data_IF_772323418381
#
_entry.id   IF_772323418381
#
_cell.length_a   1.000
_cell.length_b   1.000
_cell.length_c   1.000
_cell.angle_alpha   90.00
_cell.angle_beta   90.00
_cell.angle_gamma   90.00
#
_symmetry.space_group_name_H-M   'P 1'
#
loop_
_entity.id
_entity.type
_entity.pdbx_description
1 polymer ?
#
# COMPACT_ATOMS: atom_id res chain seq x y z
N UNK A 1 -28.69 1.98 19.50
CA UNK A 1 -29.29 0.66 18.70
C UNK A 1 -28.38 -0.26 18.29
N UNK A 2 -27.53 -0.09 17.47
CA UNK A 2 -26.01 -1.16 17.20
C UNK A 2 -25.82 -1.92 18.63
N UNK A 3 -25.30 -1.49 19.76
CA UNK A 3 -25.58 -2.37 21.01
C UNK A 3 -26.41 -3.55 21.22
N UNK A 4 -27.99 -2.80 20.89
CA UNK A 4 -29.12 -3.86 21.26
C UNK A 4 -29.53 -4.85 20.49
N UNK A 5 -29.20 -4.10 18.91
CA UNK A 5 -29.41 -5.28 17.89
C UNK A 5 -28.65 -6.08 18.04
N UNK A 6 -27.48 -6.34 18.32
CA UNK A 6 -26.51 -7.18 18.60
C UNK A 6 -26.59 -8.12 19.57
N UNK A 7 -27.45 -7.82 20.49
CA UNK A 7 -28.24 -8.81 21.74
C UNK A 7 -28.75 -9.88 21.15
N UNK A 8 -29.52 -9.66 19.77
CA UNK A 8 -30.68 -10.08 19.72
C UNK A 8 -29.85 -11.06 17.90
N UNK A 9 -28.62 -10.52 17.50
CA UNK A 9 -28.20 -11.13 16.13
C UNK A 9 -27.05 -11.93 16.26
N UNK A 10 -27.09 -13.29 15.93
CA UNK A 10 -26.10 -14.19 15.76
C UNK A 10 -24.89 -14.14 15.41
N UNK A 11 -24.94 -13.78 13.96
CA UNK A 11 -24.22 -13.46 13.36
C UNK A 11 -23.97 -11.70 12.37
N UNK A 12 -22.78 -11.23 12.62
CA UNK A 12 -22.53 -9.71 13.00
C UNK A 12 -22.41 -9.20 10.69
N UNK A 13 -22.66 -10.37 9.68
CA UNK A 13 -21.98 -10.29 8.79
C UNK A 13 -23.30 -11.14 7.44
N UNK A 14 -23.34 -10.72 6.96
CA UNK A 14 -24.64 -10.92 6.08
C UNK A 14 -23.93 -12.32 4.98
N UNK A 15 -22.71 -11.85 4.65
CA UNK A 15 -22.27 -13.64 3.79
C UNK A 15 -21.15 -13.47 4.44
N UNK A 16 -21.24 -15.00 4.42
CA UNK A 16 -20.66 -15.86 5.05
C UNK A 16 -19.34 -15.97 4.63
N UNK A 17 -18.63 -15.78 3.39
CA UNK A 17 -17.46 -15.37 2.79
C UNK A 17 -17.19 -14.46 1.59
N UNK A 18 -16.85 -13.79 1.09
CA UNK A 18 -16.97 -12.87 -0.43
C UNK A 18 -16.45 -14.48 -1.15
N UNK A 19 -17.01 -15.19 -2.06
CA UNK A 19 -16.32 -15.92 -3.03
C UNK A 19 -15.99 -14.89 -4.19
N UNK A 20 -14.29 -15.13 -4.13
CA UNK A 20 -13.49 -14.75 -5.45
C UNK A 20 -14.72 -15.27 -6.46
N UNK A 21 -15.47 -14.53 -7.44
CA UNK A 21 -15.81 -15.71 -8.37
C UNK A 21 -14.67 -17.00 -8.80
N UNK A 22 -15.19 -17.85 -9.64
CA UNK A 22 -14.04 -19.13 -10.29
C UNK A 22 -13.17 -18.28 -11.67
N UNK A 23 -13.66 -17.33 -11.53
CA UNK A 23 -12.62 -16.10 -12.68
C UNK A 23 -11.58 -14.85 -12.14
N UNK A 24 -11.26 -15.35 -10.73
CA UNK A 24 -10.38 -14.25 -9.94
C UNK A 24 -10.98 -13.17 -9.68
N UNK A 25 -12.42 -12.76 -9.93
CA UNK A 25 -12.79 -11.45 -10.01
C UNK A 25 -13.58 -10.92 -8.86
N UNK A 26 -12.91 -9.96 -7.91
CA UNK A 26 -14.66 -9.72 -7.19
C UNK A 26 -15.78 -9.92 -7.21
N UNK A 27 -16.79 -10.06 -6.15
CA UNK A 27 -18.41 -9.93 -6.44
C UNK A 27 -19.07 -8.66 -7.05
N UNK A 28 -19.69 -8.95 -8.37
CA UNK A 28 -20.43 -7.14 -8.76
C UNK A 28 -20.86 -6.84 -7.79
N UNK A 29 -21.56 -5.05 -7.68
CA UNK A 29 -22.12 -4.57 -6.82
C UNK A 29 -23.09 -4.66 -6.47
N UNK A 30 -24.12 -5.97 -6.88
CA UNK A 30 -25.13 -6.12 -6.48
C UNK A 30 -25.14 -6.08 -5.28
N UNK A 31 -24.72 -6.54 -4.33
CA UNK A 31 -24.57 -7.05 -2.64
C UNK A 31 -24.37 -5.46 -1.56
N UNK A 32 -25.44 -5.42 -0.78
CA UNK A 32 -25.23 -4.38 0.27
C UNK A 32 -24.03 -4.46 0.44
N UNK A 33 -23.55 -3.48 1.61
CA UNK A 33 -22.21 -2.99 2.44
C UNK A 33 -22.72 -3.40 3.39
N UNK A 34 -21.90 -4.73 3.74
CA UNK A 34 -21.40 -4.97 5.36
C UNK A 34 -21.66 -4.01 6.57
N UNK A 35 -22.54 -4.78 7.71
CA UNK A 35 -22.27 -3.48 7.98
C UNK A 35 -21.32 -2.84 8.97
N UNK A 36 -19.85 -3.94 9.00
CA UNK A 36 -18.61 -3.01 9.25
C UNK A 36 -18.13 -1.74 8.15
N UNK A 37 -18.33 -2.46 6.89
CA UNK A 37 -17.88 -1.33 5.83
C UNK A 37 -18.55 -0.01 5.88
N UNK A 38 -20.01 -0.44 6.22
CA UNK A 38 -20.88 1.15 6.00
C UNK A 38 -20.41 1.73 7.47
N UNK A 39 -20.10 1.48 8.89
CA UNK A 39 -19.44 1.73 9.56
C UNK A 39 -18.37 2.65 9.04
N UNK A 40 -17.56 1.92 8.65
CA UNK A 40 -15.95 2.37 8.38
C UNK A 40 -16.19 3.70 7.36
N UNK A 41 -16.78 3.59 6.23
CA UNK A 41 -17.27 4.63 5.20
C UNK A 41 -18.19 5.73 5.77
N UNK A 42 -19.06 5.73 6.91
CA UNK A 42 -19.50 6.50 7.71
C UNK A 42 -18.46 7.31 8.78
N UNK A 43 -17.37 6.76 9.09
CA UNK A 43 -16.23 7.25 10.19
C UNK A 43 -16.82 6.99 11.81
N UNK A 44 -18.06 5.74 11.58
CA UNK A 44 -18.37 5.56 12.89
C UNK A 44 -17.41 4.85 14.13
N UNK A 45 -16.44 4.39 14.50
CA UNK A 45 -15.35 4.17 14.91
C UNK A 45 -16.19 3.33 16.19
N UNK A 46 -16.51 3.64 16.66
CA UNK A 46 -17.22 2.47 17.66
C UNK A 46 -18.07 1.62 17.57
N UNK A 47 -19.03 2.23 16.24
CA UNK A 47 -19.71 1.24 15.57
C UNK A 47 -19.03 -0.25 15.53
N UNK A 48 -18.00 0.21 13.99
CA UNK A 48 -16.72 -0.48 13.42
C UNK A 48 -16.35 -1.80 14.72
N UNK A 49 -15.80 -1.23 15.40
CA UNK A 49 -15.21 -1.56 17.00
C UNK A 49 -16.37 -2.51 17.27
N UNK A 50 -17.47 -1.98 17.68
CA UNK A 50 -18.51 -3.24 18.26
C UNK A 50 -18.99 -4.18 17.43
N UNK A 51 -18.65 -3.97 15.94
CA UNK A 51 -18.98 -5.13 15.12
C UNK A 51 -18.22 -6.50 14.91
N UNK A 52 -16.18 -6.05 15.08
CA UNK A 52 -15.46 -6.44 15.20
C UNK A 52 -15.57 -7.15 16.25
N UNK A 53 -15.71 -7.04 17.54
CA UNK A 53 -15.81 -7.70 19.02
C UNK A 53 -16.94 -8.59 18.77
N UNK A 54 -17.84 -8.60 17.91
CA UNK A 54 -19.15 -9.45 17.78
C UNK A 54 -18.89 -10.33 16.46
N UNK A 55 -17.49 -10.69 15.69
CA UNK A 55 -17.02 -11.71 15.11
C UNK A 55 -17.02 -11.05 13.51
N UNK A 56 -17.46 -9.89 13.25
CA UNK A 56 -16.69 -9.33 11.95
C UNK A 56 -15.45 -9.56 11.10
N UNK A 57 -15.59 -9.79 10.29
CA UNK A 57 -14.22 -10.13 9.78
C UNK A 57 -13.91 -8.88 9.26
N UNK A 58 -12.70 -8.73 9.53
CA UNK A 58 -12.11 -7.22 8.66
C UNK A 58 -11.16 -8.12 7.47
N UNK A 59 -10.82 -9.00 7.44
CA UNK A 59 -10.71 -9.58 5.88
C UNK A 59 -11.87 -9.54 5.03
N UNK A 60 -12.85 -9.47 5.17
CA UNK A 60 -14.00 -8.95 4.21
C UNK A 60 -13.76 -8.29 2.69
N UNK A 61 -14.20 -8.81 2.25
CA UNK A 61 -13.50 -9.17 0.49
C UNK A 61 -14.48 -8.17 -0.65
N UNK A 62 -14.42 -6.72 -0.96
CA UNK A 62 -15.47 -6.40 -1.52
C UNK A 62 -15.04 -6.15 -2.93
N UNK A 63 -15.69 -5.50 -4.01
CA UNK A 63 -15.48 -5.25 -4.98
C UNK A 63 -14.24 -4.82 -5.75
N UNK A 64 -13.58 -3.66 -4.84
CA UNK A 64 -12.15 -3.31 -5.18
C UNK A 64 -11.47 -3.81 -4.27
N UNK A 65 -11.31 -4.70 -3.48
CA UNK A 65 -10.51 -5.50 -2.56
C UNK A 65 -10.87 -5.70 -1.03
N UNK A 66 -9.93 -6.21 -0.43
CA UNK A 66 -10.37 -6.14 1.32
C UNK A 66 -10.52 -4.94 1.97
N UNK A 67 -11.31 -4.87 2.82
CA UNK A 67 -11.98 -3.54 3.39
C UNK A 67 -10.41 -2.53 4.16
N UNK A 68 -9.25 -3.45 4.37
CA UNK A 68 -8.34 -2.35 4.89
C UNK A 68 -7.91 -1.51 3.24
N UNK A 69 -7.81 -2.44 2.25
CA UNK A 69 -7.32 -1.44 1.42
C UNK A 69 -8.38 -0.62 0.46
N UNK A 70 -9.30 -0.21 1.37
CA UNK A 70 -10.55 1.13 0.83
C UNK A 70 -10.75 2.26 2.15
N UNK A 71 -9.89 1.60 3.44
CA UNK A 71 -9.42 2.90 4.74
C UNK A 71 -8.88 4.01 3.89
N UNK A 72 -9.23 4.95 3.99
CA UNK A 72 -8.19 6.42 3.82
C UNK A 72 -6.74 5.93 4.29
N UNK A 73 -5.23 6.16 3.71
CA UNK A 73 -4.06 6.17 4.23
C UNK A 73 -4.04 6.93 5.73
N UNK A 74 -4.71 7.84 5.58
CA UNK A 74 -4.83 8.82 6.56
C UNK A 74 -5.85 9.25 7.77
N UNK A 75 -6.90 7.65 7.83
CA UNK A 75 -7.73 7.13 8.62
C UNK A 75 -6.54 6.73 9.80
N UNK A 76 -5.75 6.61 10.41
CA UNK A 76 -4.47 6.07 11.14
C UNK A 76 -5.40 5.03 12.01
N UNK A 77 -6.37 6.19 12.50
CA UNK A 77 -7.38 4.88 13.83
C UNK A 77 -7.57 3.31 12.93
N UNK A 78 -9.18 3.68 11.92
CA UNK A 78 -9.83 2.30 11.60
C UNK A 78 -8.05 1.97 10.94
N UNK A 79 -7.03 1.88 10.19
CA UNK A 79 -6.23 1.45 10.08
C UNK A 79 -6.10 0.25 10.98
N UNK A 80 -5.39 0.45 11.93
CA UNK A 80 -5.50 0.25 13.67
C UNK A 80 -5.78 -0.76 13.87
N UNK A 81 -7.70 -0.16 14.13
CA UNK A 81 -8.45 -1.11 14.56
C UNK A 81 -8.74 -2.54 13.50
N UNK A 82 -8.96 -1.94 12.27
CA UNK A 82 -8.68 -3.35 11.84
C UNK A 82 -7.55 -4.33 11.53
N UNK A 83 -6.45 -3.80 11.87
CA UNK A 83 -5.37 -5.15 11.98
C UNK A 83 -4.96 -5.17 12.84
N UNK A 84 -5.49 -4.94 14.52
CA UNK A 84 -6.25 -5.33 15.67
C UNK A 84 -7.10 -6.40 15.77
N UNK A 85 -7.44 -6.56 15.03
CA UNK A 85 -8.69 -7.65 14.68
C UNK A 85 -7.98 -8.79 13.69
N UNK A 86 -6.89 -8.76 13.48
CA UNK A 86 -6.36 -9.55 12.50
C UNK A 86 -6.46 -9.01 10.81
N UNK A 87 -7.14 -7.93 10.45
CA UNK A 87 -6.51 -7.87 8.71
C UNK A 87 -5.16 -7.92 8.40
N UNK A 88 -5.30 -8.50 7.14
CA UNK A 88 -4.04 -8.70 6.95
C UNK A 88 -3.27 -7.45 6.08
N UNK A 89 -2.09 -6.92 6.52
CA UNK A 89 -1.58 -5.46 5.75
C UNK A 89 -1.05 -5.75 4.41
N UNK A 90 -1.06 -7.01 3.90
CA UNK A 90 -0.24 -7.52 2.76
C UNK A 90 -0.67 -7.81 1.30
N UNK A 91 -2.47 -7.84 1.71
CA UNK A 91 -3.82 -7.77 0.25
C UNK A 91 -3.19 -6.78 -0.59
N UNK A 92 -3.85 -6.69 -2.24
CA UNK A 92 -3.35 -6.53 -2.46
C UNK A 92 -5.02 -5.45 -2.96
N UNK A 93 -5.38 -3.90 -3.29
CA UNK A 93 -6.46 -3.60 -3.79
C UNK A 93 -6.79 -4.34 -5.49
N UNK A 94 -7.65 -3.81 -5.90
CA UNK A 94 -7.83 -3.92 -7.52
C UNK A 94 -7.09 -3.21 -8.97
N UNK A 95 -6.08 -2.20 -8.13
CA UNK A 95 -5.23 -1.87 -9.06
C UNK A 95 -3.64 -2.64 -8.65
N UNK A 96 -3.74 -3.39 -7.72
CA UNK A 96 -2.31 -4.47 -7.74
C UNK A 96 -1.61 -3.04 -6.20
N UNK A 97 -2.22 -2.42 -5.25
CA UNK A 97 -1.33 -1.84 -4.74
C UNK A 97 -1.83 -2.44 -3.18
N UNK A 98 -0.34 -2.59 -2.33
CA UNK A 98 -1.09 -2.48 -1.00
C UNK A 98 -0.95 -1.63 -0.48
N UNK A 99 -1.72 -1.46 1.01
CA UNK A 99 -2.14 -0.32 1.52
C UNK A 99 -0.92 0.35 2.20
N UNK A 100 1.02 -0.23 1.88
CA UNK A 100 1.95 0.47 2.05
C UNK A 100 2.10 1.03 0.90
N UNK A 101 2.07 1.05 -0.48
CA UNK A 101 2.18 1.53 -1.47
C UNK A 101 1.29 2.96 -1.55
N UNK A 102 -0.01 2.28 -0.80
CA UNK A 102 -0.91 3.39 -1.08
C UNK A 102 -0.77 4.66 -0.27
N UNK A 103 -0.30 4.11 1.06
CA UNK A 103 -0.06 5.42 1.86
C UNK A 103 1.62 6.39 1.06
N UNK A 104 2.37 5.44 0.70
CA UNK A 104 3.51 5.81 -0.10
C UNK A 104 3.33 7.18 -0.88
N UNK A 105 2.27 7.12 -1.64
CA UNK A 105 1.68 8.32 -2.48
C UNK A 105 1.03 9.53 -1.49
N UNK A 106 1.07 9.60 -0.72
CA UNK A 106 0.69 10.42 0.23
C UNK A 106 2.07 11.33 0.73
N UNK A 107 3.31 11.05 0.60
CA UNK A 107 4.42 11.80 0.80
C UNK A 107 4.50 11.41 2.63
N UNK A 108 4.72 12.25 3.33
CA UNK A 108 5.14 12.70 4.76
C UNK A 108 3.88 12.43 5.38
N UNK A 109 2.57 12.63 5.07
CA UNK A 109 1.90 12.25 5.82
C UNK A 109 1.01 11.38 5.61
N UNK A 110 1.70 10.24 4.55
CA UNK A 110 1.39 9.04 4.78
C UNK A 110 2.40 7.78 5.75
N UNK A 111 3.41 8.93 6.56
CA UNK A 111 4.39 7.67 6.86
C UNK A 111 3.70 7.13 8.52
N UNK A 112 3.07 7.54 9.27
CA UNK A 112 2.14 7.03 10.30
C UNK A 112 0.94 6.15 9.85
N UNK A 113 0.90 5.77 8.97
CA UNK A 113 -0.04 4.53 8.53
C UNK A 113 0.85 3.60 8.10
N UNK A 114 2.17 3.97 7.31
CA UNK A 114 3.42 2.94 6.86
C UNK A 114 3.96 2.23 8.30
N UNK A 115 4.17 3.21 9.47
CA UNK A 115 4.59 2.85 10.43
C UNK A 115 3.84 1.94 11.14
N UNK A 116 2.15 2.19 11.05
CA UNK A 116 1.02 0.96 11.77
C UNK A 116 1.20 -0.04 11.12
N UNK A 117 1.35 0.27 9.63
CA UNK A 117 0.79 -1.33 8.84
C UNK A 117 2.31 -1.92 9.03
N UNK A 118 3.31 -1.43 8.99
CA UNK A 118 4.66 -2.36 9.11
C UNK A 118 4.37 -3.05 10.80
N UNK A 119 4.22 -2.14 11.48
CA UNK A 119 4.17 -2.44 13.05
C UNK A 119 3.61 -3.88 12.98
N UNK A 120 2.20 -4.14 12.38
CA UNK A 120 1.38 -5.69 11.87
C UNK A 120 2.08 -5.92 11.15
N UNK A 121 3.49 -5.98 10.29
CA UNK A 121 3.80 -7.26 9.98
C UNK A 121 3.53 -6.85 8.14
N UNK A 122 3.36 -5.60 7.58
CA UNK A 122 3.50 -5.55 6.70
C UNK A 122 4.62 -5.21 5.81
N UNK A 123 4.65 -6.21 4.64
CA UNK A 123 5.63 -5.76 4.01
C UNK A 123 6.11 -4.33 3.14
N UNK A 124 7.33 -3.77 3.49
CA UNK A 124 7.66 -2.61 3.02
C UNK A 124 8.47 -2.91 2.12
N UNK A 125 8.67 -4.38 1.42
CA UNK A 125 9.55 -4.83 -0.55
C UNK A 125 8.62 -5.48 -0.59
N UNK A 126 7.18 -5.54 -0.47
CA UNK A 126 6.17 -5.96 -1.20
C UNK A 126 5.98 -5.20 -2.71
N UNK A 127 5.70 -6.15 -3.64
CA UNK A 127 5.99 -5.84 -5.24
C UNK A 127 4.44 -6.35 -5.90
N UNK A 128 4.10 -4.69 -6.52
CA UNK A 128 3.00 -4.68 -7.06
C UNK A 128 2.91 -5.98 -8.36
N UNK A 129 1.37 -5.65 -8.93
CA UNK A 129 1.72 -6.79 -10.55
C UNK A 129 2.26 -5.91 -11.37
N UNK A 130 2.21 -6.94 -12.59
CA UNK A 130 2.96 -6.70 -13.48
C UNK A 130 2.16 -5.03 -14.05
N UNK A 131 0.89 -5.07 -14.17
CA UNK A 131 0.07 -3.87 -14.29
C UNK A 131 0.28 -2.48 -13.98
N UNK A 132 0.95 -2.67 -12.88
CA UNK A 132 1.68 -1.61 -11.88
C UNK A 132 3.42 -1.72 -12.33
N UNK A 133 3.89 -2.14 -13.29
CA UNK A 133 5.27 -1.81 -13.28
C UNK A 133 6.07 -2.61 -11.95
N UNK A 134 5.51 -3.78 -11.70
CA UNK A 134 5.89 -4.53 -10.39
C UNK A 134 6.69 -3.40 -9.35
N UNK A 135 6.22 -2.40 -9.24
CA UNK A 135 6.79 -1.44 -8.33
C UNK A 135 6.82 -1.70 -7.09
N UNK A 136 7.65 -1.34 -6.00
CA UNK A 136 7.77 -1.48 -4.60
C UNK A 136 7.23 0.06 -4.05
N UNK A 137 7.09 -0.35 -2.40
CA UNK A 137 7.04 1.30 -1.95
C UNK A 137 8.21 2.05 -2.07
N UNK A 138 9.47 1.58 -2.28
CA UNK A 138 10.60 2.69 -2.53
C UNK A 138 9.96 3.41 -3.97
N UNK A 139 9.64 2.51 -4.88
CA UNK A 139 9.98 3.19 -6.16
C UNK A 139 8.58 4.49 -6.30
N UNK A 140 7.27 4.02 -5.47
CA UNK A 140 6.03 5.22 -4.83
C UNK A 140 6.47 6.44 -4.26
N UNK A 141 7.41 5.72 -3.34
CA UNK A 141 8.28 6.93 -2.69
C UNK A 141 9.28 7.79 -3.07
N UNK A 142 9.96 7.49 -4.05
CA UNK A 142 10.70 8.52 -5.36
C UNK A 142 9.46 8.99 -5.61
N UNK A 143 8.88 8.75 -6.52
CA UNK A 143 7.82 8.93 -7.65
C UNK A 143 7.05 10.42 -6.59
N UNK A 144 7.04 10.26 -5.36
CA UNK A 144 5.96 11.41 -4.75
C UNK A 144 7.38 12.27 -4.55
N UNK A 145 8.28 12.05 -4.78
CA UNK A 145 9.60 13.17 -4.17
C UNK A 145 10.06 13.63 -3.15
N UNK A 146 9.46 12.68 -1.98
CA UNK A 146 9.84 12.96 -0.34
C UNK A 146 11.10 12.59 0.21
N UNK A 147 11.83 13.10 0.06
CA UNK A 147 13.16 12.43 1.21
C UNK A 147 12.95 12.01 2.49
N UNK A 148 12.37 12.51 3.39
CA UNK A 148 11.75 12.18 4.43
C UNK A 148 11.13 10.71 4.02
N UNK A 149 10.10 10.29 3.46
CA UNK A 149 9.45 9.16 3.19
C UNK A 149 10.73 8.47 2.67
N UNK A 150 11.83 8.59 1.55
CA UNK A 150 12.69 7.59 1.36
C UNK A 150 13.28 7.51 2.77
N UNK A 151 13.97 8.12 3.38
CA UNK A 151 14.66 8.32 4.75
C UNK A 151 13.73 6.78 5.82
N UNK A 152 12.51 7.18 5.89
CA UNK A 152 11.78 6.46 6.69
C UNK A 152 11.74 4.71 5.80
N UNK A 153 11.40 4.54 5.12
CA UNK A 153 11.28 3.29 4.68
C UNK A 153 13.15 2.82 4.42
N UNK A 154 13.59 3.39 4.14
CA UNK A 154 15.22 2.74 4.49
C UNK A 154 15.32 2.35 5.90
N UNK A 155 15.00 3.01 6.44
CA UNK A 155 15.10 2.94 8.24
C UNK A 155 14.07 1.59 8.52
N UNK A 156 13.17 1.34 8.20
CA UNK A 156 11.95 -0.01 8.16
C UNK A 156 12.76 -0.68 7.01
N UNK A 157 14.08 -0.92 6.38
CA UNK A 157 14.57 -2.11 6.07
C UNK A 157 13.82 -2.02 4.41
N UNK A 158 13.28 -0.96 4.18
CA UNK A 158 13.20 -1.09 2.43
C UNK A 158 14.42 -0.90 1.99
N UNK A 159 14.20 -2.25 0.58
CA UNK A 159 15.73 -2.03 -0.42
C UNK A 159 15.72 -1.06 -1.35
N UNK A 160 17.04 -1.30 -1.60
CA UNK A 160 17.26 -0.30 -2.91
C UNK A 160 17.78 -0.61 -3.80
N UNK A 161 17.76 -2.07 -3.98
CA UNK A 161 18.60 -3.20 -5.18
C UNK A 161 17.07 -3.71 -5.50
N UNK A 162 16.82 -4.16 -6.91
CA UNK A 162 16.13 -4.80 -7.81
C UNK A 162 16.89 -6.55 -7.68
N UNK A 163 15.82 -7.75 -7.80
CA UNK A 163 16.43 -8.64 -7.96
C UNK A 163 17.06 -8.67 -9.30
N UNK A 164 17.82 -9.83 -9.29
CA UNK A 164 18.42 -10.49 -11.24
C UNK A 164 17.26 -10.85 -11.93
N UNK A 165 17.69 -9.96 -12.81
CA UNK A 165 16.07 -10.42 -13.79
C UNK A 165 15.23 -9.28 -14.11
N UNK A 166 14.96 -8.14 -13.00
CA UNK A 166 14.05 -7.39 -13.33
C UNK A 166 14.29 -6.54 -14.24
N UNK A 167 13.36 -6.39 -15.27
CA UNK A 167 13.46 -5.91 -16.56
C UNK A 167 12.53 -4.73 -16.36
N UNK A 168 12.59 -3.71 -15.36
CA UNK A 168 11.53 -1.79 -15.24
C UNK A 168 11.97 -1.13 -15.17
N UNK A 169 12.02 0.03 -14.89
CA UNK A 169 13.11 1.30 -14.08
C UNK A 169 13.38 0.61 -12.91
N UNK A 170 14.61 0.60 -12.20
CA UNK A 170 14.94 0.31 -10.73
C UNK A 170 14.80 1.51 -9.95
N UNK A 171 15.43 1.17 -8.68
CA UNK A 171 14.96 2.33 -7.59
C UNK A 171 15.69 3.14 -7.86
N UNK A 172 17.23 3.35 -8.44
CA UNK A 172 18.33 3.76 -8.95
C UNK A 172 17.90 4.34 -10.11
N UNK A 173 17.16 3.90 -11.28
CA UNK A 173 16.94 4.80 -12.46
C UNK A 173 15.52 5.99 -12.20
N UNK A 174 14.75 5.26 -11.36
CA UNK A 174 13.58 6.50 -10.76
C UNK A 174 14.48 7.33 -10.12
N UNK A 175 15.13 7.29 -9.15
CA UNK A 175 16.34 8.43 -8.29
C UNK A 175 16.76 9.28 -9.56
N UNK A 176 17.10 8.82 -10.52
CA UNK A 176 17.68 9.92 -11.84
C UNK A 176 17.04 10.63 -12.15
N UNK A 177 15.62 9.88 -12.85
CA UNK A 177 14.75 10.37 -13.06
C UNK A 177 13.86 11.70 -12.58
N UNK A 178 13.73 11.75 -11.26
CA UNK A 178 13.69 12.77 -10.51
C UNK A 178 13.98 13.80 -10.42
N UNK A 179 15.54 14.59 -11.10
CA UNK A 179 16.13 14.96 -10.71
C UNK A 179 16.35 15.68 -9.63
N UNK A 180 16.57 14.64 -8.70
CA UNK A 180 16.61 15.26 -7.64
C UNK A 180 17.79 14.77 -6.89
N UNK A 181 19.03 15.56 -6.48
CA UNK A 181 20.38 15.22 -6.30
C UNK A 181 20.08 15.05 -4.89
N UNK A 182 19.36 15.28 -3.72
CA UNK A 182 19.11 14.55 -2.59
C UNK A 182 18.45 13.50 -2.35
N UNK A 183 17.80 13.16 -3.34
CA UNK A 183 16.67 12.06 -3.29
C UNK A 183 17.69 11.12 -3.91
N UNK A 184 18.75 11.34 -5.27
CA UNK A 184 20.02 10.08 -5.64
C UNK A 184 20.91 10.06 -4.57
N UNK A 185 21.38 11.17 -4.06
CA UNK A 185 22.00 10.54 -2.52
C UNK A 185 21.76 10.16 -1.91
N UNK A 186 20.40 10.27 -1.00
CA UNK A 186 19.82 9.76 -0.12
C UNK A 186 20.00 7.72 -0.61
N UNK A 187 19.09 7.42 -2.15
CA UNK A 187 19.65 6.13 -2.29
C UNK A 187 20.89 5.47 -2.48
N UNK A 188 21.70 6.29 -3.00
CA UNK A 188 23.31 5.99 -3.18
C UNK A 188 24.11 5.72 -1.83
N UNK A 189 23.69 6.74 -0.85
CA UNK A 189 24.09 6.18 0.45
C UNK A 189 23.60 5.14 1.41
N UNK A 190 22.25 4.79 0.73
CA UNK A 190 21.64 3.39 1.73
C UNK A 190 22.06 2.03 0.48
N UNK A 191 22.89 2.28 -0.53
CA UNK A 191 23.74 1.36 -1.03
C UNK A 191 23.14 0.85 -2.63
N UNK A 192 22.68 1.70 -3.07
CA UNK A 192 21.86 1.53 -4.38
C UNK A 192 23.37 1.35 -5.35
N UNK A 193 22.99 0.17 -5.84
CA UNK A 193 23.94 -0.41 -7.23
C UNK A 193 23.92 0.90 -8.35
N UNK A 194 24.22 1.88 -8.48
CA UNK A 194 24.62 2.97 -9.68
C UNK A 194 24.80 2.21 -10.58
N UNK A 195 25.34 0.98 -11.01
CA UNK A 195 26.09 0.67 -11.88
C UNK A 195 24.41 -0.50 -12.39
N UNK A 196 23.46 -0.56 -11.96
CA UNK A 196 22.64 -1.59 -12.12
C UNK A 196 22.51 -1.37 -14.00
N UNK A 197 22.41 -2.26 -15.19
CA UNK A 197 22.11 -1.84 -16.29
C UNK A 197 20.29 -2.39 -15.90
N UNK A 198 19.66 -1.99 -16.90
CA UNK A 198 18.41 -1.98 -17.66
C UNK A 198 18.35 -2.51 -18.87
N UNK A 199 17.79 -3.07 -19.70
CA UNK A 199 18.05 -3.95 -21.06
C UNK A 199 17.74 -2.88 -22.00
N UNK A 200 16.89 -1.88 -22.44
CA UNK A 200 16.62 -0.64 -23.18
C UNK A 200 16.78 0.71 -22.30
N UNK A 201 17.33 1.01 -21.58
CA UNK A 201 17.47 2.19 -20.72
C UNK A 201 19.26 2.47 -20.49
N UNK A 202 20.06 1.07 -20.35
CA UNK A 202 21.11 1.15 -19.82
C UNK A 202 21.23 1.70 -18.23
N UNK A 203 22.32 1.97 -18.32
CA UNK A 203 22.60 2.06 -16.67
C UNK A 203 22.54 3.83 -16.48
N UNK A 204 22.13 3.90 -15.10
CA UNK A 204 21.55 5.25 -14.79
C UNK A 204 22.23 6.61 -15.10
N UNK A 205 23.72 5.96 -15.47
CA UNK A 205 24.46 7.29 -15.87
C UNK A 205 24.06 7.56 -17.61
N UNK A 206 23.42 6.53 -17.89
CA UNK A 206 23.14 6.81 -19.61
C UNK A 206 21.87 7.74 -19.39
N UNK A 207 20.96 7.48 -18.60
CA UNK A 207 19.68 8.35 -18.11
C UNK A 207 20.21 9.33 -17.94
N UNK A 208 20.85 9.94 -16.74
CA UNK A 208 21.67 11.28 -16.26
C UNK A 208 22.21 11.98 -17.53
N UNK A 209 22.72 11.40 -18.75
CA UNK A 209 23.36 11.94 -19.90
C UNK A 209 22.55 12.26 -20.59
N UNK A 210 21.13 11.55 -21.13
CA UNK A 210 20.03 12.01 -21.78
C UNK A 210 18.53 12.92 -21.15
N UNK A 211 18.78 13.16 -19.68
CA UNK A 211 18.05 13.90 -19.09
C UNK A 211 18.66 15.68 -19.54
N UNK A 212 18.15 16.15 -20.35
CA UNK A 212 18.20 17.42 -20.32
C UNK A 212 17.88 18.44 -19.62
N UNK A 213 19.13 18.57 -18.71
CA UNK A 213 19.32 19.81 -17.97
C UNK A 213 18.21 20.72 -18.33
N UNK A 214 16.77 21.03 -18.12
CA UNK A 214 16.07 22.18 -18.41
C UNK A 214 15.95 22.98 -16.88
N UNK A 215 16.94 23.50 -16.34
CA UNK A 215 17.22 24.92 -15.12
C UNK A 215 16.38 25.56 -15.63
N UNK A 216 14.93 25.13 -14.73
CA UNK A 216 13.62 26.14 -14.31
C UNK A 216 12.93 26.09 -12.94
#
# INVERSE_FOLDING_TARGET
MIKLLLQYTPVVQQYETPIMEKNGKYPSRENIDEPLRLAIKNGHYECAKLLLENGASPNAIYFDGPEITHVSPLDTNFIELLLEYGADPNVFDRKGLTPIMKACRLKENGIEAIRILHKYGGDVNAQADFRQDMRTPMHYALLSGSAELVKFLIGLGAKVNMPKGYDKPSIIDIAVLKDDPELLKIVIDAGADVNAVHTYIGSALHLAACSTIVIR
#
